data_IF_891715842099
#
_entry.id   IF_891715842099
#
_cell.length_a   1.000
_cell.length_b   1.000
_cell.length_c   1.000
_cell.angle_alpha   90.00
_cell.angle_beta   90.00
_cell.angle_gamma   90.00
#
_symmetry.space_group_name_H-M   'P 1'
#
loop_
_entity.id
_entity.type
_entity.pdbx_description
1 polymer ?
#
# COMPACT_ATOMS: atom_id res chain seq x y z
N UNK A 1 13.71 -16.64 -28.00
CA UNK A 1 14.35 -17.26 -26.73
C UNK A 1 13.42 -17.05 -25.68
N UNK A 2 12.71 -18.13 -25.33
CA UNK A 2 11.50 -18.12 -23.85
C UNK A 2 11.89 -17.80 -23.04
N UNK A 3 11.84 -16.86 -22.54
CA UNK A 3 12.46 -16.53 -21.08
C UNK A 3 11.66 -17.18 -20.19
N UNK A 4 12.35 -18.52 -19.16
CA UNK A 4 12.47 -19.26 -18.43
C UNK A 4 11.92 -18.61 -17.06
N UNK A 5 10.39 -18.12 -17.05
CA UNK A 5 10.08 -16.87 -15.71
C UNK A 5 9.88 -18.39 -14.34
N UNK A 6 10.69 -17.91 -13.34
CA UNK A 6 10.86 -18.25 -12.23
C UNK A 6 9.51 -18.70 -11.58
N UNK A 7 9.41 -19.76 -10.90
CA UNK A 7 7.77 -20.39 -10.35
C UNK A 7 8.74 -20.77 -9.03
N UNK A 8 7.81 -19.97 -7.90
CA UNK A 8 7.97 -20.34 -6.74
C UNK A 8 6.94 -21.36 -6.11
N UNK A 9 7.48 -22.50 -5.17
CA UNK A 9 6.58 -22.93 -3.88
C UNK A 9 6.46 -22.29 -2.88
N UNK A 10 4.87 -22.68 -2.40
CA UNK A 10 4.46 -21.97 -0.83
C UNK A 10 5.88 -21.72 -0.03
N UNK A 11 6.44 -23.28 0.58
CA UNK A 11 7.54 -23.04 1.13
C UNK A 11 8.71 -22.40 0.87
N UNK A 12 9.06 -22.61 -0.10
CA UNK A 12 10.31 -21.44 -1.20
C UNK A 12 9.75 -19.93 -0.51
N UNK A 13 8.53 -19.58 -0.72
CA UNK A 13 7.99 -18.21 -0.45
C UNK A 13 8.43 -17.80 0.88
N UNK A 14 7.52 -18.73 2.00
CA UNK A 14 7.77 -18.93 3.04
C UNK A 14 9.28 -18.20 4.05
N UNK A 15 10.49 -19.62 2.88
CA UNK A 15 11.79 -19.23 3.36
C UNK A 15 12.41 -18.27 3.30
N UNK A 16 12.30 -17.35 2.19
CA UNK A 16 12.56 -15.86 1.07
C UNK A 16 11.61 -15.00 2.20
N UNK A 17 10.78 -15.20 2.12
CA UNK A 17 9.80 -13.73 3.02
C UNK A 17 10.43 -14.07 4.75
N UNK A 18 10.52 -15.39 5.27
CA UNK A 18 10.94 -15.13 6.56
C UNK A 18 9.38 -15.41 7.30
N UNK A 19 8.54 -15.88 6.55
CA UNK A 19 7.11 -15.61 6.77
C UNK A 19 6.58 -17.85 6.91
N UNK A 20 5.49 -18.02 7.93
CA UNK A 20 4.78 -19.01 7.89
C UNK A 20 3.98 -19.29 6.89
N UNK A 21 3.56 -20.12 6.31
CA UNK A 21 3.38 -20.41 5.34
C UNK A 21 1.31 -20.39 5.67
N UNK A 22 1.00 -20.62 6.85
CA UNK A 22 -0.58 -20.15 6.52
C UNK A 22 -0.55 -18.52 6.39
N UNK A 23 0.20 -17.58 6.76
CA UNK A 23 0.19 -16.14 6.57
C UNK A 23 0.10 -16.09 5.06
N UNK A 24 0.76 -16.18 4.43
CA UNK A 24 0.81 -16.48 2.78
C UNK A 24 -0.44 -16.90 2.21
N UNK A 25 -1.21 -18.15 2.73
CA UNK A 25 -2.28 -18.78 2.40
C UNK A 25 -3.53 -17.37 2.52
N UNK A 26 -3.19 -16.55 3.69
CA UNK A 26 -4.44 -15.78 4.33
C UNK A 26 -4.48 -14.39 3.61
N UNK A 27 -2.72 -13.79 3.11
CA UNK A 27 -2.90 -12.93 2.29
C UNK A 27 -3.13 -13.15 0.73
N UNK A 28 -2.67 -14.82 0.63
CA UNK A 28 -3.51 -15.25 -1.10
C UNK A 28 -5.03 -14.93 -1.13
N UNK A 29 -5.61 -14.84 0.07
CA UNK A 29 -7.00 -15.01 -0.12
C UNK A 29 -7.52 -14.09 0.11
N UNK A 30 -6.53 -13.00 0.95
CA UNK A 30 -7.78 -11.53 0.93
C UNK A 30 -6.98 -10.28 -0.16
N UNK A 31 -5.89 -10.95 -0.71
CA UNK A 31 -5.59 -10.16 -2.07
C UNK A 31 -6.10 -10.62 -3.27
N UNK A 32 -6.66 -11.90 -3.36
CA UNK A 32 -7.45 -12.16 -4.41
C UNK A 32 -6.27 -12.75 -5.76
N UNK A 33 -4.80 -13.52 -4.71
CA UNK A 33 -3.93 -14.04 -5.98
C UNK A 33 -4.13 -14.95 -5.84
N UNK A 34 -4.68 -15.63 -7.41
CA UNK A 34 -4.87 -17.09 -7.93
C UNK A 34 -3.30 -17.77 -8.09
N UNK A 35 -2.72 -18.49 -7.11
CA UNK A 35 -1.74 -19.00 -7.67
C UNK A 35 -2.24 -20.68 -8.27
N UNK A 36 -1.18 -20.79 -9.50
CA UNK A 36 -1.40 -21.93 -10.00
C UNK A 36 -1.28 -23.58 -9.30
N UNK A 37 -1.85 -24.25 -9.74
CA UNK A 37 -2.03 -25.84 -9.38
C UNK A 37 -1.29 -26.65 -9.77
N UNK A 38 -0.39 -27.48 -9.58
CA UNK A 38 -0.24 -28.76 -9.88
C UNK A 38 -0.94 -29.82 -9.57
N UNK A 39 -1.18 -30.91 -10.89
CA UNK A 39 -1.82 -31.98 -10.54
C UNK A 39 -2.09 -32.55 -8.91
N UNK A 40 -0.94 -32.59 -8.17
CA UNK A 40 -1.31 -32.83 -6.67
C UNK A 40 -1.92 -31.79 -5.53
N UNK A 41 -2.65 -31.05 -6.94
CA UNK A 41 -2.75 -29.61 -5.61
C UNK A 41 -2.28 -29.17 -4.77
N UNK A 42 -0.52 -28.76 -5.42
CA UNK A 42 0.44 -27.76 -4.76
C UNK A 42 0.16 -26.37 -5.35
N UNK A 43 0.13 -25.34 -4.25
CA UNK A 43 0.38 -24.06 -5.20
C UNK A 43 1.78 -23.55 -5.45
N UNK A 44 2.06 -23.26 -6.49
CA UNK A 44 2.56 -22.47 -7.67
C UNK A 44 2.58 -20.95 -7.44
N UNK A 45 3.66 -19.84 -7.18
CA UNK A 45 3.57 -18.65 -7.69
C UNK A 45 4.48 -18.32 -8.62
N UNK A 46 4.59 -17.58 -8.90
CA UNK A 46 5.25 -16.79 -10.28
C UNK A 46 6.19 -15.39 -9.43
N UNK A 47 7.05 -14.81 -10.11
CA UNK A 47 8.15 -13.31 -9.79
C UNK A 47 6.76 -12.34 -9.90
N UNK A 48 6.17 -12.46 -10.25
CA UNK A 48 5.10 -11.43 -9.93
C UNK A 48 4.23 -11.09 -8.77
N UNK A 49 3.91 -12.42 -8.80
CA UNK A 49 3.01 -12.65 -7.13
C UNK A 49 4.30 -12.76 -6.08
N UNK A 50 5.70 -13.23 -5.91
CA UNK A 50 6.57 -13.12 -4.93
C UNK A 50 6.96 -11.62 -4.56
N UNK A 51 7.26 -10.79 -5.94
CA UNK A 51 7.26 -9.07 -5.69
C UNK A 51 6.03 -8.21 -4.71
N UNK A 52 5.18 -8.73 -5.36
CA UNK A 52 3.43 -8.28 -4.39
C UNK A 52 3.36 -9.43 -3.25
N UNK A 53 3.82 -9.94 -2.84
CA UNK A 53 3.61 -10.26 -1.23
C UNK A 53 5.38 -9.98 -0.25
N UNK A 54 6.32 -9.31 -1.06
CA UNK A 54 6.98 -8.92 -0.90
C UNK A 54 6.80 -7.43 -0.48
N UNK A 55 6.34 -6.77 -1.33
CA UNK A 55 5.89 -5.28 -1.06
C UNK A 55 4.73 -5.42 0.23
N UNK A 56 3.68 -6.60 -0.05
CA UNK A 56 2.72 -6.02 1.22
C UNK A 56 3.25 -6.64 3.07
N UNK A 57 4.63 -7.10 2.46
CA UNK A 57 5.17 -7.47 4.00
C UNK A 57 5.89 -6.38 4.63
N UNK A 58 6.25 -5.66 3.55
CA UNK A 58 6.97 -3.83 3.68
C UNK A 58 6.22 -3.37 4.38
N UNK A 59 4.27 -3.15 3.39
CA UNK A 59 3.63 -2.47 3.64
C UNK A 59 2.90 -2.65 5.11
N UNK A 60 2.74 -3.83 5.97
CA UNK A 60 2.28 -3.97 7.42
C UNK A 60 3.56 -3.91 7.92
N UNK A 61 4.96 -4.77 8.45
CA UNK A 61 5.55 -4.38 8.97
C UNK A 61 6.79 -3.30 9.06
N UNK A 62 6.92 -2.55 8.09
CA UNK A 62 7.94 -1.05 8.01
C UNK A 62 6.68 -0.44 8.58
N UNK A 63 5.93 -0.65 7.19
CA UNK A 63 4.68 1.36 7.33
C UNK A 63 3.84 0.98 7.97
N UNK A 64 3.26 -0.16 8.85
CA UNK A 64 2.52 -0.43 9.78
C UNK A 64 0.84 -0.37 9.60
N UNK A 65 0.78 -0.35 8.10
CA UNK A 65 -0.70 -0.59 7.12
C UNK A 65 -1.15 -1.84 7.91
N UNK A 66 -2.59 -2.02 8.05
CA UNK A 66 -3.68 -2.54 7.95
C UNK A 66 -3.82 -3.28 6.74
N UNK A 67 -3.97 -4.47 6.81
CA UNK A 67 -4.18 -5.28 5.52
C UNK A 67 -4.97 -4.75 4.06
N UNK A 68 -6.30 -4.15 4.59
CA UNK A 68 -7.18 -3.29 4.12
C UNK A 68 -6.48 -2.44 3.39
N UNK A 69 -5.75 -1.54 4.24
CA UNK A 69 -4.60 -0.25 3.68
C UNK A 69 -3.98 -0.75 3.23
N UNK A 70 -3.36 -2.05 3.02
CA UNK A 70 -1.98 -2.77 2.43
C UNK A 70 -2.40 -2.88 0.89
N UNK A 71 -3.40 -3.22 0.87
CA UNK A 71 -4.03 -3.59 -0.49
C UNK A 71 -4.44 -2.16 -1.38
N UNK A 72 -5.50 -1.13 -0.59
CA UNK A 72 -5.48 0.03 -1.20
C UNK A 72 -4.45 0.52 -2.05
N UNK A 73 -3.22 0.75 -1.08
CA UNK A 73 -1.62 1.75 -1.39
C UNK A 73 -1.23 0.56 -3.03
N UNK A 74 -1.16 -0.99 -2.66
CA UNK A 74 -0.56 -1.98 -3.36
C UNK A 74 -1.24 -1.55 -5.11
N UNK A 75 -2.91 -1.79 -4.96
CA UNK A 75 -3.56 -0.90 -6.60
C UNK A 75 -3.20 0.68 -6.84
N UNK A 76 -2.79 1.44 -5.71
CA UNK A 76 -2.58 2.98 -6.63
C UNK A 76 -1.07 2.84 -7.23
N UNK A 77 0.05 1.40 -7.01
CA UNK A 77 1.19 1.19 -7.16
C UNK A 77 1.07 0.79 -8.42
N UNK A 78 -0.02 -0.03 -8.77
CA UNK A 78 0.34 -0.70 -9.69
C UNK A 78 -1.12 0.21 -11.01
N UNK A 79 -1.35 0.73 -10.55
CA UNK A 79 -2.16 1.96 -11.62
C UNK A 79 -1.18 2.60 -12.21
N UNK A 80 -1.52 2.50 -13.94
CA UNK A 80 -0.71 3.43 -14.74
C UNK A 80 -0.65 4.71 -14.29
N UNK A 81 1.20 5.35 -13.70
CA UNK A 81 0.87 6.48 -13.85
C UNK A 81 0.59 6.88 -15.41
N UNK A 82 -0.61 7.72 -14.60
CA UNK A 82 -1.09 8.57 -16.33
C UNK A 82 -0.11 9.79 -16.11
N UNK A 83 0.86 9.56 -16.71
CA UNK A 83 1.16 10.63 -17.38
C UNK A 83 0.49 12.04 -17.85
N UNK A 84 0.68 12.89 -16.74
CA UNK A 84 0.58 14.02 -17.33
C UNK A 84 1.06 14.91 -18.64
N UNK A 85 1.32 14.50 -19.45
CA UNK A 85 1.83 14.79 -20.97
C UNK A 85 1.71 16.45 -20.19
N UNK A 86 2.29 17.04 -19.85
CA UNK A 86 2.10 18.24 -19.90
C UNK A 86 2.83 19.30 -21.54
N UNK A 87 2.27 18.97 -22.61
CA UNK A 87 2.62 19.50 -23.64
C UNK A 87 1.16 20.52 -24.27
N UNK A 88 0.78 21.20 -23.17
CA UNK A 88 0.62 22.46 -24.04
C UNK A 88 1.09 24.04 -23.53
N UNK A 89 1.99 24.38 -24.21
CA UNK A 89 2.67 25.86 -24.29
C UNK A 89 1.67 26.74 -25.14
N UNK A 90 1.03 27.88 -24.33
CA UNK A 90 0.18 28.98 -24.34
C UNK A 90 -0.97 29.06 -23.74
N UNK A 91 -1.05 30.00 -23.11
CA UNK A 91 -0.40 31.45 -22.91
C UNK A 91 0.04 32.09 -20.81
N UNK A 92 0.34 32.44 -20.69
CA UNK A 92 0.95 32.95 -19.51
C UNK A 92 -0.26 34.09 -19.64
N UNK A 93 -1.08 33.67 -18.62
CA UNK A 93 -2.18 34.70 -18.21
C UNK A 93 -2.65 33.92 -16.93
N UNK A 94 -2.11 33.38 -15.19
CA UNK A 94 -2.44 33.00 -14.76
C UNK A 94 -1.74 34.56 -13.10
N UNK A 95 -2.20 35.10 -12.98
CA UNK A 95 -2.51 36.00 -12.02
C UNK A 95 -1.53 35.46 -10.52
N UNK A 96 -0.71 35.80 -10.05
CA UNK A 96 0.10 35.16 -8.50
C UNK A 96 -1.09 34.84 -7.54
N UNK A 97 -2.25 35.34 -7.92
CA UNK A 97 -3.15 35.62 -6.69
C UNK A 97 -4.13 34.30 -6.44
N UNK A 98 -3.63 32.96 -6.39
CA UNK A 98 -4.51 31.58 -6.61
C UNK A 98 -3.55 30.94 -5.59
N UNK A 99 -3.07 31.26 -4.94
CA UNK A 99 -2.71 30.10 -3.57
C UNK A 99 -3.16 31.14 -2.52
N UNK A 100 -5.00 30.31 -2.72
CA UNK A 100 -5.49 30.21 -1.82
C UNK A 100 -5.43 28.96 -0.84
N UNK A 101 -4.31 28.96 -0.15
CA UNK A 101 -4.21 28.54 1.15
C UNK A 101 -5.29 28.85 2.20
N UNK A 102 -6.57 27.54 1.76
CA UNK A 102 -7.69 27.70 2.53
C UNK A 102 -7.66 27.65 4.05
N UNK A 103 -7.24 28.20 5.01
CA UNK A 103 -7.17 28.24 6.01
C UNK A 103 -8.19 27.70 6.64
N UNK A 104 -8.91 26.30 6.28
CA UNK A 104 -10.39 25.86 6.85
C UNK A 104 -9.78 24.54 7.71
N UNK A 105 -9.28 24.85 8.81
CA UNK A 105 -8.92 23.42 10.12
C UNK A 105 -10.27 22.53 9.68
N UNK A 106 -9.89 21.69 8.84
CA UNK A 106 -10.97 20.08 8.70
C UNK A 106 -11.20 19.78 9.84
N UNK A 107 -12.32 19.22 10.03
CA UNK A 107 -13.40 18.90 11.25
C UNK A 107 -12.38 17.88 12.15
N UNK A 108 -11.35 17.27 11.76
CA UNK A 108 -10.45 16.47 12.31
C UNK A 108 -9.14 17.38 12.94
N UNK A 109 -8.73 18.14 12.30
CA UNK A 109 -7.90 19.12 13.16
C UNK A 109 -8.45 20.19 14.54
N UNK A 110 -9.95 20.23 14.30
CA UNK A 110 -10.57 20.69 15.33
C UNK A 110 -10.98 19.77 16.29
N UNK A 111 -10.87 18.42 16.00
CA UNK A 111 -11.48 17.06 17.33
C UNK A 111 -9.79 16.99 17.77
N UNK A 112 -8.94 16.92 17.42
CA UNK A 112 -6.99 16.56 17.60
C UNK A 112 -6.93 17.89 18.58
N UNK A 113 -7.16 18.91 18.34
CA UNK A 113 -6.42 20.06 19.30
C UNK A 113 -7.78 19.87 20.37
N UNK A 114 -9.11 19.52 20.58
CA UNK A 114 -9.89 19.72 21.68
C UNK A 114 -9.46 18.67 22.59
N UNK A 115 -8.87 17.67 21.83
CA UNK A 115 -8.29 16.04 22.81
C UNK A 115 -7.07 16.19 23.47
N UNK A 116 -6.63 17.18 22.53
CA UNK A 116 -4.87 17.96 22.93
C UNK A 116 -5.15 18.56 24.51
N UNK A 117 -5.88 19.95 24.35
CA UNK A 117 -6.30 20.60 24.97
C UNK A 117 -6.87 19.76 26.66
N UNK A 118 -7.89 19.14 26.20
CA UNK A 118 -8.06 18.05 27.42
C UNK A 118 -7.31 17.53 28.73
N UNK A 119 -6.59 16.93 27.55
CA UNK A 119 -5.30 16.29 28.37
C UNK A 119 -4.33 16.64 28.80
N UNK A 120 -4.20 18.03 28.49
CA UNK A 120 -3.04 19.06 28.64
C UNK A 120 -4.04 19.37 30.21
N UNK A 121 -5.38 19.59 30.50
CA UNK A 121 -5.72 20.12 31.53
C UNK A 121 -6.13 19.34 32.85
N UNK A 122 -6.18 17.83 32.28
CA UNK A 122 -5.92 16.50 33.28
C UNK A 122 -4.67 16.74 33.72
N UNK A 123 -3.35 16.97 32.92
CA UNK A 123 -2.31 16.55 33.88
C UNK A 123 -2.19 17.72 34.78
N UNK A 124 -2.30 19.12 34.35
CA UNK A 124 -2.04 20.25 35.17
C UNK A 124 -2.95 20.04 36.60
N UNK A 125 -4.05 18.96 37.06
CA UNK A 125 -4.78 18.88 37.94
C UNK A 125 -3.99 17.50 38.44
N UNK A 126 -3.18 17.05 38.24
CA UNK A 126 -2.46 15.70 39.44
C UNK A 126 -1.15 16.28 39.64
#
# INVERSE_FOLDING_TARGET
MKMMKRQYRIGELAKQLKLKKFVLRFWEKELGIKPQRSIGGQRFYQEEDFETFKTIKTLLYERKFTLAGAKKELSLLNAPKKSIIASQKTDMNISPSQLKIHDEPSSIHKELLSIKYKLQRLQELL
#
